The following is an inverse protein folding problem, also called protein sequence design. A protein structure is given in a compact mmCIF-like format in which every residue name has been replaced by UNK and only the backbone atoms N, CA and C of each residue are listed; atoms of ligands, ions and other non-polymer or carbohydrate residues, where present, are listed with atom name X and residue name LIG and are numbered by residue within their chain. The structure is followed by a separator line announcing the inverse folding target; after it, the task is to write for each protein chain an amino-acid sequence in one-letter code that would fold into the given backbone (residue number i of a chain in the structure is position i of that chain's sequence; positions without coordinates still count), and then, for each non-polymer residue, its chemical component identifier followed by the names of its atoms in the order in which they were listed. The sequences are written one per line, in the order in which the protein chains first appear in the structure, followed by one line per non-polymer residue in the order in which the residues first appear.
data_IF_372894387073
#
_entry.id   IF_372894387073
#
_cell.length_a   1.000
_cell.length_b   1.000
_cell.length_c   1.000
_cell.angle_alpha   90.00
_cell.angle_beta   90.00
_cell.angle_gamma   90.00
#
_symmetry.space_group_name_H-M   'P 1'
#
loop_
_entity.id
_entity.type
_entity.pdbx_description
1 polymer ?
#
# COMPACT_ATOMS: atom_id res chain seq x y z
N UNK A 1 17.76 10.15 -6.26
CA UNK A 1 16.39 9.73 -7.41
C UNK A 1 15.20 11.28 -6.95
N UNK A 2 15.00 11.44 -7.90
CA UNK A 2 13.41 12.40 -7.40
C UNK A 2 12.14 11.71 -7.61
N UNK A 3 11.45 11.73 -6.47
CA UNK A 3 10.60 11.29 -5.87
C UNK A 3 9.36 11.74 -5.92
N UNK A 4 7.75 11.65 -6.88
CA UNK A 4 7.05 12.99 -7.11
C UNK A 4 6.27 12.20 -5.76
N UNK A 5 5.12 13.18 -5.33
CA UNK A 5 4.48 13.21 -4.04
C UNK A 5 2.86 13.53 -4.29
N UNK A 6 2.01 13.03 -3.75
CA UNK A 6 0.38 13.28 -4.05
C UNK A 6 -0.04 13.13 -2.40
N UNK A 7 -1.36 13.73 -2.25
CA UNK A 7 -2.15 13.36 -1.44
C UNK A 7 -3.99 13.10 -2.00
N UNK A 8 -4.29 12.40 -1.07
CA UNK A 8 -5.68 11.99 -1.36
C UNK A 8 -6.31 11.92 -0.44
N UNK A 9 -7.46 12.81 -0.23
CA UNK A 9 -8.29 12.91 0.93
C UNK A 9 -9.76 13.24 0.67
N UNK A 10 -11.04 13.23 1.81
CA UNK A 10 -11.97 13.93 1.39
C UNK A 10 -12.13 15.27 1.82
N UNK A 11 -12.27 16.19 0.64
CA UNK A 11 -12.66 17.56 0.76
C UNK A 11 -13.62 18.25 0.52
N UNK A 12 -14.03 19.31 1.31
CA UNK A 12 -15.29 20.22 1.22
C UNK A 12 -14.71 21.42 0.29
N UNK A 13 -14.76 21.53 -0.48
CA UNK A 13 -14.83 23.28 -1.53
C UNK A 13 -15.91 22.84 -2.09
N UNK A 14 -16.04 24.22 -2.63
CA UNK A 14 -17.75 25.00 -3.06
C UNK A 14 -17.89 24.00 -4.49
N UNK A 15 -17.28 23.14 -4.85
CA UNK A 15 -17.19 22.53 -6.73
C UNK A 15 -16.75 21.04 -6.23
N UNK A 16 -16.02 20.27 -5.19
CA UNK A 16 -15.57 19.08 -5.14
C UNK A 16 -16.26 18.38 -3.31
N UNK A 17 -17.04 17.60 -3.86
CA UNK A 17 -17.25 16.74 -2.35
C UNK A 17 -16.99 15.16 -2.66
N UNK A 18 -16.27 15.00 -1.71
CA UNK A 18 -15.75 13.27 -1.31
C UNK A 18 -14.17 13.03 -1.74
N UNK A 19 -13.90 12.33 -2.23
CA UNK A 19 -12.60 12.06 -1.67
C UNK A 19 -11.82 12.37 -3.01
N UNK A 20 -10.67 13.01 -3.03
CA UNK A 20 -10.26 13.53 -4.07
C UNK A 20 -8.33 13.78 -3.84
N UNK A 21 -7.85 13.09 -5.30
CA UNK A 21 -6.22 13.71 -4.79
C UNK A 21 -6.64 15.35 -4.56
N UNK A 22 -6.15 15.98 -3.34
CA UNK A 22 -6.18 17.60 -3.17
C UNK A 22 -4.95 18.26 -3.34
N UNK A 23 -3.76 17.10 -3.18
CA UNK A 23 -2.44 18.19 -3.74
C UNK A 23 -1.41 17.18 -4.60
N UNK A 24 -0.56 17.50 -5.45
CA UNK A 24 0.19 16.76 -6.20
C UNK A 24 1.58 17.33 -6.51
N UNK A 25 2.56 17.13 -6.50
CA UNK A 25 4.06 17.74 -7.18
C UNK A 25 3.58 18.07 -8.71
N UNK A 26 4.40 18.56 -9.25
CA UNK A 26 4.30 18.81 -10.30
C UNK A 26 4.35 17.95 -11.68
N UNK A 27 5.17 17.33 -11.45
CA UNK A 27 5.94 15.91 -11.65
C UNK A 27 4.95 15.03 -12.20
N UNK A 28 3.67 15.03 -11.18
CA UNK A 28 2.41 14.07 -11.39
C UNK A 28 1.56 14.46 -12.39
N UNK A 29 1.84 13.91 -13.44
CA UNK A 29 0.58 14.09 -14.84
C UNK A 29 -0.58 13.66 -14.14
N UNK A 30 -1.55 14.02 -15.30
CA UNK A 30 -2.71 14.38 -15.09
C UNK A 30 -3.30 12.76 -15.29
N UNK A 31 -2.86 12.01 -16.44
CA UNK A 31 -2.71 10.05 -16.54
C UNK A 31 -2.81 9.42 -14.96
N UNK A 32 -1.38 10.18 -14.65
CA UNK A 32 -1.05 9.61 -13.22
C UNK A 32 -1.89 9.70 -11.95
N UNK A 33 -2.04 11.17 -12.24
CA UNK A 33 -3.64 11.48 -10.90
C UNK A 33 -4.91 10.69 -11.17
N UNK A 34 -5.13 10.51 -12.29
CA UNK A 34 -6.39 9.42 -12.47
C UNK A 34 -6.17 8.00 -12.20
N UNK A 35 -5.32 7.59 -12.42
CA UNK A 35 -4.85 6.25 -11.69
C UNK A 35 -4.96 6.37 -10.14
N UNK A 36 -4.31 7.31 -9.77
CA UNK A 36 -4.27 7.75 -8.19
C UNK A 36 -5.09 7.46 -7.65
N UNK A 37 -6.25 8.48 -8.23
CA UNK A 37 -7.35 8.50 -7.78
C UNK A 37 -8.44 7.18 -7.55
N UNK A 38 -8.20 6.23 -8.57
CA UNK A 38 -8.65 5.17 -8.74
C UNK A 38 -8.11 4.31 -7.68
N UNK A 39 -6.88 4.88 -7.05
CA UNK A 39 -6.19 3.47 -6.09
C UNK A 39 -6.41 4.09 -4.98
N UNK A 40 -7.14 5.64 -4.63
CA UNK A 40 -7.67 6.03 -3.01
C UNK A 40 -8.51 5.93 -2.53
N UNK A 41 -8.31 4.85 -1.21
CA UNK A 41 -8.97 4.50 -0.64
C UNK A 41 -10.54 5.43 -0.14
N UNK A 42 -11.94 5.40 -0.23
CA UNK A 42 -12.81 6.25 0.39
C UNK A 42 -12.84 6.00 1.54
N UNK A 43 -13.95 6.23 2.27
CA UNK A 43 -14.98 5.72 4.00
C UNK A 43 -15.29 4.80 3.98
N UNK A 44 -14.57 4.17 5.10
CA UNK A 44 -14.98 2.63 5.72
C UNK A 44 -13.80 1.56 5.24
N UNK A 45 -13.12 1.69 4.18
CA UNK A 45 -11.86 1.31 3.23
C UNK A 45 -11.00 0.80 4.01
N UNK A 46 -10.61 1.07 5.69
CA UNK A 46 -9.55 0.68 6.68
C UNK A 46 -10.10 -0.58 7.09
N UNK A 47 -9.17 -1.68 7.36
CA UNK A 47 -9.73 -3.00 8.17
C UNK A 47 -10.00 -3.01 9.13
N UNK A 48 -9.41 -1.59 10.36
CA UNK A 48 -9.48 -1.29 11.72
C UNK A 48 -10.19 -0.10 11.88
N UNK A 49 -10.80 -0.12 12.72
CA UNK A 49 -11.56 1.33 13.24
C UNK A 49 -10.78 2.47 14.44
N UNK A 50 -9.52 2.08 14.60
CA UNK A 50 -8.56 2.34 15.29
C UNK A 50 -7.99 3.28 14.75
N UNK A 51 -7.99 4.82 15.40
CA UNK A 51 -7.80 5.66 14.95
C UNK A 51 -6.56 5.97 14.46
N UNK A 52 -5.52 4.76 15.39
CA UNK A 52 -4.35 5.12 15.26
C UNK A 52 -4.14 3.91 13.78
N UNK A 53 -4.70 3.24 13.22
CA UNK A 53 -4.67 2.29 12.66
C UNK A 53 -3.85 3.41 10.91
N UNK A 54 -3.10 2.60 10.62
CA UNK A 54 -2.01 2.82 9.17
C UNK A 54 -1.69 1.38 8.46
N UNK A 55 -2.16 1.83 7.30
CA UNK A 55 -1.52 0.75 6.57
C UNK A 55 -0.78 0.99 5.42
N UNK A 56 0.30 0.71 4.84
CA UNK A 56 0.91 0.30 3.41
C UNK A 56 0.77 -0.22 2.19
N UNK A 57 0.86 0.37 1.31
CA UNK A 57 0.48 0.08 -0.47
C UNK A 57 1.54 0.11 -0.98
N UNK A 58 1.08 -0.91 -2.10
CA UNK A 58 1.98 -0.66 -3.61
C UNK A 58 1.42 -0.63 -4.76
N UNK A 59 1.15 -0.26 -5.61
CA UNK A 59 0.82 -0.52 -7.13
C UNK A 59 1.79 0.14 -8.51
N UNK A 60 1.33 -0.77 -9.41
CA UNK A 60 2.14 -0.15 -10.67
C UNK A 60 1.21 1.20 -10.61
N UNK A 61 1.68 2.20 -11.62
CA UNK A 61 0.93 3.29 -12.01
C UNK A 61 0.59 3.17 -13.38
N UNK A 62 1.81 3.16 -13.90
CA UNK A 62 2.02 2.92 -15.68
C UNK A 62 2.85 2.59 -15.86
N UNK A 63 3.65 2.32 -17.16
CA UNK A 63 4.79 1.60 -17.88
C UNK A 63 6.20 2.38 -17.15
N UNK A 64 5.82 3.54 -16.55
CA UNK A 64 7.06 4.79 -16.33
C UNK A 64 7.14 4.79 -14.83
N UNK A 65 6.17 4.61 -14.01
CA UNK A 65 5.76 4.27 -12.64
C UNK A 65 5.38 3.68 -11.87
N UNK A 66 5.61 3.75 -10.67
CA UNK A 66 4.99 2.81 -9.41
C UNK A 66 5.17 3.72 -8.46
N UNK A 67 3.87 3.45 -7.57
CA UNK A 67 3.56 4.27 -6.70
C UNK A 67 3.25 3.22 -5.09
N UNK A 68 4.52 3.88 -3.95
CA UNK A 68 4.09 2.97 -2.94
C UNK A 68 3.03 4.49 -1.48
N UNK A 69 2.29 3.77 -1.03
CA UNK A 69 1.71 4.39 0.26
C UNK A 69 1.58 4.21 1.21
N UNK A 70 1.34 5.06 1.90
CA UNK A 70 0.78 5.43 3.75
C UNK A 70 -0.93 5.93 3.94
N UNK A 71 -1.72 5.23 4.28
CA UNK A 71 -3.50 5.18 4.23
C UNK A 71 -3.22 5.01 5.87
N UNK A 72 -3.93 5.79 6.30
CA UNK A 72 -4.07 5.81 7.76
C UNK A 72 -5.71 7.06 8.18
N UNK A 73 -6.26 6.98 9.35
CA UNK A 73 -7.40 8.00 9.75
C UNK A 73 -6.50 9.58 9.83
N UNK A 74 -6.90 10.57 9.23
CA UNK A 74 -6.65 12.07 9.56
C UNK A 74 -7.34 12.83 10.55
N UNK A 75 -8.10 13.88 10.39
CA UNK A 75 -8.85 14.90 11.44
C UNK A 75 -10.31 14.05 10.85
N UNK A 76 -11.48 14.80 11.59
CA UNK A 76 -12.74 14.17 11.94
C UNK A 76 -13.33 14.55 10.53
N UNK A 77 -14.10 13.48 9.58
CA UNK A 77 -14.76 13.78 8.13
C UNK A 77 -15.78 15.09 8.25
N UNK A 78 -15.72 15.27 7.08
CA UNK A 78 -16.48 16.80 6.75
C UNK A 78 -18.12 15.94 7.01
N UNK A 79 -18.09 15.20 7.40
CA UNK A 79 -19.99 14.25 7.02
C UNK A 79 -20.08 14.25 8.47
N UNK A 80 -21.46 15.23 8.73
CA UNK A 80 -21.90 14.44 9.83
C UNK A 80 -22.07 13.55 10.61
N UNK A 81 -21.55 12.30 9.97
CA UNK A 81 -21.44 10.73 10.55
C UNK A 81 -20.22 10.98 11.68
N UNK A 82 -19.40 11.69 12.43
CA UNK A 82 -18.70 11.23 13.23
C UNK A 82 -17.57 10.20 12.91
N UNK A 83 -17.29 9.73 11.37
CA UNK A 83 -16.38 9.07 10.74
C UNK A 83 -14.75 10.27 10.80
N UNK A 84 -13.68 9.31 11.22
CA UNK A 84 -11.87 10.00 10.63
C UNK A 84 -12.30 10.08 9.33
N UNK A 85 -11.82 11.31 8.49
CA UNK A 85 -11.39 11.39 7.10
C UNK A 85 -10.27 9.99 7.16
N UNK A 86 -9.87 9.44 5.99
CA UNK A 86 -9.10 8.86 5.06
C UNK A 86 -8.23 9.34 4.33
N UNK A 87 -6.63 9.67 4.80
CA UNK A 87 -5.77 10.37 4.36
C UNK A 87 -4.74 9.42 3.70
N UNK A 88 -4.41 9.25 2.21
CA UNK A 88 -3.45 8.03 1.52
C UNK A 88 -2.38 9.27 1.01
N UNK A 89 -1.19 8.85 1.67
CA UNK A 89 -0.17 10.24 0.39
C UNK A 89 1.23 8.66 -0.12
N UNK A 90 1.16 9.28 -1.28
CA UNK A 90 1.79 8.43 -2.13
C UNK A 90 3.28 8.98 -2.28
N UNK A 91 4.08 8.51 -2.46
CA UNK A 91 5.35 8.46 -3.60
C UNK A 91 5.16 7.72 -4.45
N UNK A 92 5.92 8.55 -5.59
CA UNK A 92 5.39 8.27 -7.28
C UNK A 92 7.06 8.07 -7.53
N UNK A 93 7.20 6.95 -8.09
CA UNK A 93 8.98 6.74 -8.59
C UNK A 93 9.05 6.21 -9.70
N UNK A 94 9.95 6.94 -10.50
CA UNK A 94 9.96 6.33 -12.07
C UNK A 94 10.70 4.80 -11.91
N UNK A 95 10.07 3.91 -13.38
CA UNK A 95 10.31 2.49 -12.85
C UNK A 95 12.26 2.55 -13.25
N UNK A 96 12.93 3.51 -13.65
CA UNK A 96 14.25 3.36 -13.97
C UNK A 96 15.38 3.68 -12.90
N UNK A 97 14.85 4.29 -12.18
CA UNK A 97 15.17 4.97 -9.91
C UNK A 97 14.74 3.58 -9.63
N UNK A 98 13.27 3.25 -9.85
CA UNK A 98 12.86 1.36 -8.85
C UNK A 98 13.82 0.35 -9.23
N UNK A 99 14.12 0.49 -10.72
CA UNK A 99 15.19 -0.68 -10.51
C UNK A 99 16.34 -1.05 -10.38
N UNK A 100 16.84 -0.02 -9.74
CA UNK A 100 18.16 0.42 -8.92
C UNK A 100 18.40 -0.12 -7.33
N UNK A 101 16.62 -0.69 -7.10
CA UNK A 101 16.23 -0.99 -5.91
C UNK A 101 15.89 -3.15 -6.17
N UNK A 102 16.24 -3.10 -6.66
CA UNK A 102 16.06 -4.40 -7.45
C UNK A 102 14.25 -4.62 -7.86
N UNK A 103 13.57 -4.21 -7.98
CA UNK A 103 12.01 -3.54 -8.43
C UNK A 103 11.82 -4.22 -6.36
N UNK A 104 12.19 -3.87 -5.69
CA UNK A 104 11.78 -4.31 -4.59
C UNK A 104 10.77 -3.48 -4.05
N UNK A 105 9.85 -3.31 -3.82
CA UNK A 105 8.90 -2.27 -3.15
C UNK A 105 9.06 -2.22 -1.40
N UNK A 106 9.15 -3.37 -0.86
CA UNK A 106 8.96 -3.56 0.54
C UNK A 106 10.57 -2.80 1.04
N UNK A 107 11.18 -2.22 0.16
CA UNK A 107 12.51 -2.11 0.76
C UNK A 107 12.43 -0.45 0.74
N UNK A 108 11.97 -0.54 -0.47
CA UNK A 108 11.60 1.56 -0.53
C UNK A 108 10.99 1.99 0.54
N UNK A 109 9.53 1.02 0.71
CA UNK A 109 8.89 1.65 1.38
C UNK A 109 9.51 1.42 2.64
N UNK A 110 10.31 0.61 3.41
CA UNK A 110 10.74 0.85 4.05
C UNK A 110 12.15 2.32 4.97
N UNK A 111 12.30 2.99 3.95
CA UNK A 111 13.18 3.70 3.88
C UNK A 111 12.72 4.88 3.96
N UNK A 112 11.52 4.78 3.28
CA UNK A 112 10.46 6.04 2.96
C UNK A 112 9.68 6.19 4.68
N UNK A 113 9.25 5.06 4.84
CA UNK A 113 8.73 5.27 6.48
C UNK A 113 9.74 5.72 7.28
N UNK A 114 10.86 5.36 7.45
CA UNK A 114 12.12 5.25 8.37
C UNK A 114 12.75 6.59 7.85
N UNK A 115 12.87 7.47 6.78
CA UNK A 115 13.11 8.76 6.48
C UNK A 115 11.61 9.84 6.64
N UNK A 116 10.61 9.00 7.28
CA UNK A 116 9.73 10.06 7.64
C UNK A 116 8.72 10.62 6.11
N UNK A 117 8.94 9.87 5.29
CA UNK A 117 8.33 10.47 3.72
C UNK A 117 6.83 10.00 3.51
N UNK A 118 6.65 9.47 4.03
CA UNK A 118 5.26 8.92 4.46
C UNK A 118 4.66 9.69 5.49
N UNK A 119 5.14 10.60 6.38
CA UNK A 119 4.34 11.10 7.14
C UNK A 119 3.31 12.43 6.53
N UNK A 120 1.99 12.62 6.92
CA UNK A 120 0.84 13.46 6.94
C UNK A 120 1.40 14.81 7.34
N UNK A 121 0.78 15.72 6.03
CA UNK A 121 1.77 16.61 6.43
C UNK A 121 0.16 17.64 7.11
N UNK A 122 0.69 18.69 8.33
CA UNK A 122 -0.73 19.46 8.69
C UNK A 122 -1.45 19.70 7.81
N UNK A 123 -1.11 20.48 6.61
CA UNK A 123 -2.22 21.01 5.41
C UNK A 123 -2.01 19.70 4.66
N UNK A 124 -3.10 18.84 4.23
CA UNK A 124 -3.19 18.02 3.01
C UNK A 124 -3.35 18.62 1.80
N UNK A 125 -4.13 20.53 1.58
CA UNK A 125 -3.47 20.61 0.80
C UNK A 125 -2.53 21.51 0.18
N UNK A 126 -1.86 21.97 1.06
CA UNK A 126 -0.52 22.67 1.14
C UNK A 126 0.39 22.04 -0.24
N UNK A 127 0.71 23.11 -1.47
CA UNK A 127 1.74 22.31 -2.35
C UNK A 127 2.60 21.66 -2.30
N UNK A 128 2.83 20.50 -2.61
CA UNK A 128 3.62 19.50 -2.82
C UNK A 128 4.72 19.88 -3.74
N UNK A 129 6.15 19.44 -3.67
CA UNK A 129 7.09 19.80 -4.50
C UNK A 129 7.85 17.96 -4.55
N UNK A 130 8.22 17.90 -5.80
CA UNK A 130 9.42 16.20 -5.60
C UNK A 130 10.21 16.89 -4.87
N UNK A 131 10.63 15.56 -4.07
CA UNK A 131 11.43 15.30 -3.04
C UNK A 131 13.14 14.86 -3.49
N UNK A 132 14.26 15.65 -3.70
CA UNK A 132 15.08 14.22 -3.48
C UNK A 132 15.34 13.51 -2.38
N UNK A 133 15.44 11.86 -2.99
CA UNK A 133 15.97 11.33 -2.46
C UNK A 133 17.31 10.31 -2.42
N UNK A 134 18.23 10.79 -1.31
CA UNK A 134 19.40 10.17 -1.86
C UNK A 134 19.26 8.67 -0.83
N UNK A 135 19.21 7.34 -1.34
CA UNK A 135 18.74 6.39 -0.93
C UNK A 135 20.57 5.60 -1.12
N UNK A 136 21.41 6.47 -0.70
CA UNK A 136 22.58 5.78 -0.90
C UNK A 136 22.85 4.66 -0.08
N UNK A 137 22.77 4.34 1.04
CA UNK A 137 22.21 3.13 1.98
C UNK A 137 21.25 2.45 2.14
N UNK A 138 21.44 1.32 1.57
CA UNK A 138 20.03 0.25 1.86
C UNK A 138 19.53 -0.05 3.57
N UNK A 139 19.15 1.19 4.42
CA UNK A 139 18.90 0.93 5.38
C UNK A 139 18.09 -0.12 5.81
N UNK A 140 17.53 -0.54 5.11
CA UNK A 140 16.04 -1.43 5.28
C UNK A 140 16.27 -2.88 5.53
N UNK A 141 17.14 -3.73 4.99
CA UNK A 141 17.44 -4.62 5.27
C UNK A 141 17.87 -5.53 6.49
N UNK A 142 18.26 -4.50 7.35
CA UNK A 142 18.70 -5.12 8.63
C UNK A 142 17.88 -4.88 10.50
N UNK A 143 16.22 -4.99 9.80
CA UNK A 143 15.77 -4.79 11.42
C UNK A 143 14.36 -6.13 11.42
N UNK A 144 14.12 -6.55 10.18
CA UNK A 144 13.45 -7.98 10.36
C UNK A 144 14.17 -9.82 10.64
N UNK A 145 14.27 -9.54 12.02
CA UNK A 145 15.31 -10.86 12.00
C UNK A 145 14.62 -11.92 12.30
N UNK A 146 13.21 -11.64 12.95
CA UNK A 146 12.28 -12.96 12.47
C UNK A 146 12.14 -13.69 11.57
N UNK A 147 12.78 -14.84 10.84
CA UNK A 147 12.78 -15.39 9.75
C UNK A 147 11.26 -15.97 9.49
N UNK A 148 10.35 -15.82 8.49
CA UNK A 148 9.04 -16.59 8.77
C UNK A 148 8.89 -17.87 7.93
N UNK A 149 8.10 -18.56 8.43
CA UNK A 149 8.16 -20.18 7.91
C UNK A 149 8.04 -19.72 6.57
N UNK A 150 9.40 -20.63 6.05
CA UNK A 150 9.29 -20.82 4.32
C UNK A 150 8.60 -21.65 3.98
N UNK A 151 7.94 -22.26 4.69
CA UNK A 151 6.66 -22.85 3.85
C UNK A 151 5.42 -22.13 3.20
N UNK A 152 4.94 -21.19 4.09
CA UNK A 152 3.87 -20.35 4.32
C UNK A 152 4.71 -19.12 3.42
N UNK A 153 5.38 -18.56 3.20
CA UNK A 153 6.23 -17.51 1.79
C UNK A 153 6.27 -18.38 0.78
N UNK A 154 6.40 -19.41 0.42
CA UNK A 154 6.10 -20.50 -0.91
C UNK A 154 4.67 -20.68 -1.16
N UNK A 155 4.08 -20.88 0.08
CA UNK A 155 2.04 -20.87 -0.65
C UNK A 155 2.23 -19.81 -1.30
N UNK A 156 2.10 -18.27 -0.28
CA UNK A 156 2.16 -16.72 -0.83
C UNK A 156 2.66 -16.76 -2.61
N UNK A 157 3.48 -17.24 -2.76
CA UNK A 157 4.48 -16.89 -3.76
C UNK A 157 3.65 -18.52 -5.01
N UNK A 158 3.04 -19.32 -4.91
CA UNK A 158 3.04 -20.30 -5.85
C UNK A 158 1.64 -19.84 -6.31
N UNK A 159 1.19 -18.91 -5.10
CA UNK A 159 -0.66 -17.86 -5.39
C UNK A 159 -0.47 -16.90 -6.62
N UNK A 160 0.45 -16.46 -5.54
CA UNK A 160 1.36 -15.05 -6.99
C UNK A 160 1.50 -15.51 -8.54
N UNK A 161 2.27 -16.66 -8.85
CA UNK A 161 3.10 -17.15 -9.89
C UNK A 161 1.61 -17.99 -10.58
N UNK A 162 0.52 -18.79 -9.80
CA UNK A 162 -1.11 -18.90 -11.07
C UNK A 162 -1.37 -17.84 -10.87
N UNK A 163 -1.50 -16.26 -10.97
CA UNK A 163 -1.88 -15.06 -10.91
C UNK A 163 -3.43 -14.92 -10.16
N UNK A 164 -3.06 -15.41 -9.11
CA UNK A 164 -4.36 -15.69 -7.98
C UNK A 164 -3.98 -14.75 -7.09
N UNK A 165 -5.09 -13.32 -7.22
CA UNK A 165 -5.21 -13.38 -5.72
C UNK A 165 -5.07 -13.58 -4.35
N UNK A 166 -4.31 -12.96 -3.19
CA UNK A 166 -4.00 -13.76 -1.82
C UNK A 166 -4.39 -12.45 -0.78
N UNK A 167 -5.12 -13.68 -0.25
CA UNK A 167 -5.43 -12.48 1.22
C UNK A 167 -5.29 -14.01 2.06
N UNK A 168 -4.03 -12.61 2.96
CA UNK A 168 -3.35 -13.29 3.80
C UNK A 168 -3.69 -13.11 5.31
N UNK A 169 -4.41 -13.51 6.21
CA UNK A 169 -4.46 -14.00 7.56
C UNK A 169 -3.29 -13.86 8.55
N UNK A 170 -2.75 -12.94 9.32
CA UNK A 170 -2.04 -12.80 10.02
C UNK A 170 -1.98 -12.23 10.78
N UNK A 171 -1.27 -12.18 12.14
CA UNK A 171 -0.86 -11.57 13.37
C UNK A 171 0.02 -10.94 13.19
N UNK A 172 1.15 -11.32 12.61
CA UNK A 172 2.50 -10.81 12.41
C UNK A 172 2.61 -9.44 11.37
N UNK A 173 3.74 -8.98 11.40
CA UNK A 173 3.78 -7.35 11.21
C UNK A 173 4.16 -8.11 9.67
N UNK A 174 3.06 -7.42 8.77
CA UNK A 174 2.70 -7.77 7.41
C UNK A 174 4.08 -7.42 6.43
N UNK A 175 5.07 -6.26 7.15
CA UNK A 175 6.64 -6.16 6.53
C UNK A 175 7.63 -7.24 6.34
N UNK A 176 7.67 -7.70 7.23
CA UNK A 176 9.02 -9.35 7.72
C UNK A 176 8.75 -10.22 6.14
N UNK A 177 7.18 -10.72 6.14
CA UNK A 177 6.63 -11.37 4.94
C UNK A 177 6.44 -10.60 3.82
N UNK A 178 6.37 -9.33 3.68
CA UNK A 178 6.87 -8.38 2.42
C UNK A 178 8.05 -8.55 2.05
N UNK A 179 9.15 -8.25 2.43
CA UNK A 179 10.18 -8.80 2.64
C UNK A 179 10.82 -9.77 2.11
N UNK A 180 10.63 -10.96 2.85
CA UNK A 180 11.23 -12.50 2.52
C UNK A 180 10.44 -12.64 1.16
N UNK A 181 8.89 -12.52 0.57
CA UNK A 181 7.87 -13.00 -0.15
C UNK A 181 8.99 -12.28 -1.72
N UNK A 182 9.27 -11.02 -1.12
CA UNK A 182 9.99 -9.96 -2.60
C UNK A 182 11.18 -10.31 -2.52
N UNK A 183 11.96 -11.02 -1.69
CA UNK A 183 13.34 -11.83 -2.01
C UNK A 183 13.69 -13.02 -2.59
N UNK A 184 12.38 -13.41 -2.48
CA UNK A 184 12.00 -14.74 -3.17
C UNK A 184 11.41 -15.02 -5.04
N UNK A 185 10.96 -13.96 -4.62
CA UNK A 185 10.62 -13.47 -6.30
C UNK A 185 11.60 -12.64 -6.83
N UNK A 186 11.66 -13.28 -8.50
CA UNK A 186 13.20 -12.87 -9.49
C UNK A 186 12.37 -11.00 -9.59
N UNK A 187 13.19 -9.89 -9.99
CA UNK A 187 13.76 -8.56 -9.86
C UNK A 187 12.11 -7.92 -10.80
N UNK A 188 12.48 -8.72 -11.49
CA UNK A 188 11.35 -8.34 -12.88
C UNK A 188 10.16 -8.70 -12.75
N UNK A 189 9.93 -9.71 -12.06
CA UNK A 189 8.32 -10.27 -11.52
C UNK A 189 7.68 -9.32 -10.14
N UNK A 190 8.84 -8.39 -9.56
CA UNK A 190 8.17 -7.96 -8.64
C UNK A 190 7.32 -7.03 -8.57
N UNK A 191 7.37 -5.89 -9.59
CA UNK A 191 6.45 -4.76 -10.09
C UNK A 191 5.10 -5.31 -10.09
N UNK A 192 4.72 -6.50 -10.98
CA UNK A 192 3.56 -7.08 -10.55
C UNK A 192 2.45 -7.34 -9.88
N UNK A 193 3.54 -7.30 -8.57
CA UNK A 193 2.70 -7.68 -7.25
C UNK A 193 2.17 -6.70 -6.42
N UNK A 194 1.02 -5.85 -6.68
CA UNK A 194 0.66 -5.01 -5.90
C UNK A 194 0.06 -5.60 -4.62
N UNK A 195 0.07 -4.66 -3.60
CA UNK A 195 -0.44 -5.16 -2.18
C UNK A 195 -0.56 -3.79 -1.50
N UNK A 196 -1.47 -4.62 -0.39
CA UNK A 196 -1.93 -3.23 0.69
C UNK A 196 -2.24 -4.19 2.26
N UNK A 197 -1.33 -3.61 3.27
CA UNK A 197 -1.40 -4.48 4.74
C UNK A 197 -2.83 -4.14 5.62
N UNK A 198 -3.81 -3.23 5.27
CA UNK A 198 -4.67 -3.10 6.10
C UNK A 198 -5.69 -2.68 5.14
N UNK A 199 -6.29 -2.53 4.02
CA UNK A 199 -7.32 -1.36 3.20
C UNK A 199 -8.25 -3.27 2.86
N UNK A 200 -9.41 -2.85 3.15
CA UNK A 200 -10.91 -4.10 2.82
C UNK A 200 -10.53 -4.26 1.26
N UNK A 201 -10.93 -5.38 0.94
CA UNK A 201 -10.75 -6.20 -0.24
C UNK A 201 -11.78 -4.97 -1.60
N UNK A 202 -11.28 -4.85 -2.02
CA UNK A 202 -11.95 -4.20 -3.30
C UNK A 202 -11.59 -4.70 -4.67
N UNK A 203 -13.15 -4.04 -5.80
CA UNK A 203 -13.23 -4.93 -7.08
C UNK A 203 -11.91 -3.53 -7.78
N UNK A 204 -12.49 -2.13 -7.41
CA UNK A 204 -11.82 -1.00 -8.14
C UNK A 204 -9.86 -1.31 -7.79
N UNK A 205 -9.77 -1.95 -6.70
CA UNK A 205 -8.15 -1.25 -6.59
C UNK A 205 -7.76 -3.23 -5.68
N UNK A 206 -7.93 -3.80 -7.34
CA UNK A 206 -7.22 -4.98 -7.39
C UNK A 206 -5.78 -5.59 -6.63
N UNK A 207 -5.69 -5.19 -6.06
CA UNK A 207 -4.18 -5.61 -5.05
C UNK A 207 -4.27 -7.47 -5.31
N UNK A 208 -3.22 -7.90 -5.65
CA UNK A 208 -2.35 -9.01 -5.86
C UNK A 208 -2.31 -9.56 -4.27
N UNK A 209 -2.05 -8.82 -3.54
CA UNK A 209 -1.61 -9.66 -2.20
C UNK A 209 -2.26 -8.83 -1.30
N UNK A 210 -2.80 -9.18 -0.38
CA UNK A 210 -3.49 -8.03 0.88
C UNK A 210 -3.16 -9.05 2.32
N UNK A 211 -3.19 -8.21 3.25
CA UNK A 211 -2.60 -8.92 4.09
C UNK A 211 -4.22 -8.19 4.84
N UNK A 212 -4.69 -9.12 6.07
CA UNK A 212 -5.56 -8.74 6.62
C UNK A 212 -5.78 -8.89 8.10
N UNK A 213 -5.05 -7.81 9.08
CA UNK A 213 -4.70 -7.82 10.29
C UNK A 213 -6.04 -8.43 11.35
N UNK A 214 -7.19 -7.76 10.54
CA UNK A 214 -8.14 -8.11 11.32
C UNK A 214 -9.29 -8.59 10.17
N UNK A 215 -9.93 -10.16 10.12
CA UNK A 215 -11.22 -10.13 8.96
C UNK A 215 -12.28 -10.81 9.90
N UNK A 216 -13.27 -10.21 9.66
CA UNK A 216 -14.66 -10.59 10.35
C UNK A 216 -15.31 -11.96 9.24
N UNK A 217 -16.02 -12.50 9.14
CA UNK A 217 -16.94 -12.99 8.26
C UNK A 217 -17.80 -12.49 7.22
N UNK A 218 -17.44 -11.52 7.75
CA UNK A 218 -17.82 -10.34 6.51
C UNK A 218 -17.17 -9.99 5.22
N UNK A 219 -15.89 -9.48 5.87
CA UNK A 219 -14.47 -9.51 5.25
C UNK A 219 -13.96 -11.27 4.58
N UNK A 220 -14.21 -11.69 5.04
CA UNK A 220 -14.16 -12.98 4.42
C UNK A 220 -14.98 -13.54 3.58
N UNK A 221 -16.27 -13.47 3.57
CA UNK A 221 -17.04 -13.46 2.23
C UNK A 221 -16.29 -12.37 0.92
N UNK A 222 -16.46 -11.49 1.52
CA UNK A 222 -15.50 -10.79 0.34
C UNK A 222 -14.52 -10.82 -0.59
N UNK A 223 -13.43 -11.53 0.13
CA UNK A 223 -12.56 -12.10 -0.10
C UNK A 223 -13.14 -13.28 -1.08
N UNK A 224 -14.05 -13.90 -0.71
CA UNK A 224 -14.74 -15.22 -1.26
C UNK A 224 -15.16 -15.04 -2.93
N UNK A 225 -16.26 -13.51 -2.21
CA UNK A 225 -16.98 -13.33 -3.89
C UNK A 225 -16.18 -12.40 -4.73
N UNK A 226 -14.56 -11.68 -4.58
CA UNK A 226 -13.81 -11.26 -5.03
C UNK A 226 -12.87 -12.30 -5.74
N UNK A 227 -12.94 -13.74 -5.30
CA UNK A 227 -11.87 -14.58 -6.32
C UNK A 227 -10.76 -14.69 -5.49
N UNK A 228 -10.77 -14.51 -4.59
CA UNK A 228 -9.17 -14.17 -3.31
C UNK A 228 -8.82 -15.59 -3.08
N UNK A 229 -7.61 -16.21 -3.31
CA UNK A 229 -7.27 -17.44 -2.35
C UNK A 229 -7.27 -16.81 -0.45
N UNK A 230 -7.77 -17.76 0.63
CA UNK A 230 -7.44 -16.88 1.59
C UNK A 230 -6.45 -17.78 2.28
N UNK A 231 -5.06 -17.08 2.84
CA UNK A 231 -4.10 -18.03 3.05
C UNK A 231 -4.12 -17.44 4.58
N UNK A 232 -4.03 -18.38 5.61
CA UNK A 232 -3.94 -18.37 6.85
C UNK A 232 -2.91 -18.65 7.79
N UNK A 233 -2.12 -17.41 8.29
CA UNK A 233 -0.59 -17.97 8.64
C UNK A 233 -0.47 -18.23 10.26
N UNK A 234 -1.94 -18.42 10.88
CA UNK A 234 -2.56 -19.03 12.41
C UNK A 234 -2.15 -19.95 12.13
N UNK A 235 -2.79 -20.67 11.10
CA UNK A 235 -2.69 -22.05 10.76
C UNK A 235 -1.13 -22.67 10.68
N UNK A 236 -1.02 -23.82 11.34
CA UNK A 236 0.31 -24.70 11.28
C UNK A 236 0.36 -25.41 9.58
N UNK A 237 1.20 -25.26 9.24
CA UNK A 237 1.67 -26.05 7.90
C UNK A 237 1.27 -27.19 7.49
N UNK A 238 0.67 -27.89 8.43
CA UNK A 238 1.13 -29.77 8.97
C UNK A 238 -0.66 -30.11 8.18
N UNK A 239 -1.30 -29.95 7.10
CA UNK A 239 -2.54 -29.97 6.64
C UNK A 239 -2.25 -30.99 5.32
#
# INVERSE_FOLDING_TARGET
MQVAQAIFTSVRSGRQRGYHLVSRSPSVSNSTARVLTTWGPSHDSLLDDSPDFRCVNYHEVDDLHVAISKTLYGGPEYSNRGSLQIVTRWLVIKRGDFQQWNNNPAAILDVAITLGLLRLPTDPQAPLNDIPIDFTENLGARYYLDRQDAAFVERLQNCLQRDQRVAVLSTQPSMAVLYELFESIAPDQRTAVSFTTGLRPSLQRPFRLQFLPRADEKVLRQCESHGMVVVDQRQPTWA
#
